data_IF_511683445954
#
_entry.id   IF_511683445954
#
_cell.length_a   1.000
_cell.length_b   1.000
_cell.length_c   1.000
_cell.angle_alpha   90.00
_cell.angle_beta   90.00
_cell.angle_gamma   90.00
#
_symmetry.space_group_name_H-M   'P 1'
#
loop_
_entity.id
_entity.type
_entity.pdbx_description
1 polymer ?
#
# COMPACT_ATOMS: atom_id res chain seq x y z
N UNK A 1 1.07 3.69 21.19
CA UNK A 1 0.33 2.72 21.27
C UNK A 1 0.41 2.23 20.38
N UNK A 2 0.39 0.70 20.15
CA UNK A 2 0.78 -0.28 19.69
C UNK A 2 2.73 -0.58 19.23
N UNK A 3 2.83 -1.28 20.24
CA UNK A 3 4.27 -2.13 20.14
C UNK A 3 5.08 -1.93 18.64
N UNK A 4 5.43 -0.76 17.69
CA UNK A 4 6.18 -1.62 16.56
C UNK A 4 7.53 -0.75 17.20
N UNK A 5 8.36 -2.04 16.99
CA UNK A 5 10.24 -2.00 16.94
C UNK A 5 10.36 -2.92 17.98
N UNK A 6 9.57 -3.95 18.76
CA UNK A 6 10.32 -4.71 20.19
C UNK A 6 11.19 -5.26 19.31
N UNK A 7 12.51 -4.83 19.33
CA UNK A 7 13.76 -6.11 19.27
C UNK A 7 13.90 -7.00 20.80
N UNK A 8 13.54 -8.14 19.96
CA UNK A 8 13.97 -9.48 20.72
C UNK A 8 15.25 -9.80 20.47
N UNK A 9 16.20 -9.56 21.38
CA UNK A 9 16.98 -10.80 21.69
C UNK A 9 16.96 -11.79 21.71
N UNK A 10 17.66 -12.92 21.31
CA UNK A 10 17.92 -14.18 21.85
C UNK A 10 19.30 -14.89 21.68
N UNK A 11 19.98 -15.42 22.70
CA UNK A 11 21.32 -16.12 22.74
C UNK A 11 21.20 -17.52 21.59
N UNK A 12 22.06 -17.44 20.64
CA UNK A 12 23.75 -17.06 20.81
C UNK A 12 23.53 -16.02 19.46
N UNK A 13 22.53 -15.02 19.76
CA UNK A 13 23.04 -13.85 19.03
C UNK A 13 21.93 -13.36 17.76
N UNK A 14 20.86 -14.16 18.08
CA UNK A 14 19.58 -13.74 17.16
C UNK A 14 19.34 -12.24 17.48
N UNK A 15 18.80 -11.10 16.53
CA UNK A 15 17.94 -9.89 16.90
C UNK A 15 16.58 -10.05 15.69
N UNK A 16 15.57 -9.94 16.06
CA UNK A 16 14.57 -9.97 15.75
C UNK A 16 13.27 -9.60 16.36
N UNK A 17 12.78 -8.57 15.37
CA UNK A 17 11.40 -7.89 16.02
C UNK A 17 10.28 -8.59 16.60
N UNK A 18 9.67 -8.44 17.61
CA UNK A 18 7.94 -8.53 17.52
C UNK A 18 7.36 -8.14 16.09
N UNK A 19 7.06 -9.29 15.23
CA UNK A 19 6.33 -8.84 14.21
C UNK A 19 4.79 -8.72 14.43
N UNK A 20 3.71 -7.53 14.32
CA UNK A 20 2.19 -7.51 14.74
C UNK A 20 1.76 -8.29 14.50
N UNK A 21 1.07 -9.09 15.02
CA UNK A 21 0.08 -10.67 14.41
C UNK A 21 -0.63 -10.28 13.46
N UNK A 22 -1.43 -8.60 12.82
CA UNK A 22 -2.44 -8.59 12.29
C UNK A 22 -1.34 -7.19 11.46
N UNK A 23 -2.14 -7.04 10.16
CA UNK A 23 -1.71 -5.82 9.23
C UNK A 23 -2.78 -4.75 10.07
N UNK A 24 -3.66 -4.76 10.78
CA UNK A 24 -3.95 -3.20 11.08
C UNK A 24 -3.67 -2.73 12.42
N UNK A 25 -2.98 -3.76 13.08
CA UNK A 25 -1.65 -2.80 14.14
C UNK A 25 -0.47 -2.22 13.78
N UNK A 26 -0.28 -3.30 12.81
CA UNK A 26 1.03 -2.62 11.73
C UNK A 26 0.66 -1.33 10.85
N UNK A 27 -0.45 -1.09 10.17
CA UNK A 27 -1.18 -0.13 9.55
C UNK A 27 -2.01 0.49 10.05
N UNK A 28 -2.21 0.66 11.50
CA UNK A 28 -2.93 1.23 12.57
C UNK A 28 -2.92 2.59 12.33
N UNK A 29 -1.56 3.69 12.20
CA UNK A 29 -1.10 4.66 12.06
C UNK A 29 -0.80 5.18 10.68
N UNK A 30 -1.19 4.22 9.94
CA UNK A 30 -1.33 5.12 8.37
C UNK A 30 -2.66 5.27 7.89
N UNK A 31 -3.85 3.82 8.46
CA UNK A 31 -5.09 4.20 8.84
C UNK A 31 -5.63 5.65 8.88
N UNK A 32 -5.37 5.82 9.98
CA UNK A 32 -5.47 7.35 11.12
C UNK A 32 -5.13 8.50 9.97
N UNK A 33 -3.72 8.27 9.30
CA UNK A 33 -3.43 9.44 8.33
C UNK A 33 -3.67 9.60 7.45
N UNK A 34 -4.11 8.68 6.80
CA UNK A 34 -4.88 8.54 5.47
C UNK A 34 -6.13 9.24 5.18
N UNK A 35 -7.23 9.17 6.31
CA UNK A 35 -8.27 9.45 6.39
C UNK A 35 -8.44 10.72 7.09
N UNK A 36 -7.22 11.15 7.80
CA UNK A 36 -7.19 12.79 8.21
C UNK A 36 -6.74 13.73 7.08
N UNK A 37 -5.83 13.12 6.50
CA UNK A 37 -5.50 14.22 5.42
C UNK A 37 -6.58 13.65 4.39
N UNK A 38 -7.48 13.34 4.12
CA UNK A 38 -8.52 13.27 3.24
C UNK A 38 -9.92 14.59 3.86
N UNK A 39 -10.04 14.27 5.48
CA UNK A 39 -10.69 14.90 5.90
C UNK A 39 -10.29 16.70 5.77
N UNK A 40 -9.13 16.69 5.86
CA UNK A 40 -8.06 18.23 5.81
C UNK A 40 -8.48 18.67 4.61
N UNK A 41 -8.33 17.82 3.41
CA UNK A 41 -8.86 18.24 1.82
C UNK A 41 -10.34 18.49 1.43
N UNK A 42 -10.85 17.58 2.27
CA UNK A 42 -12.24 18.25 1.63
C UNK A 42 -12.34 19.38 2.47
N UNK A 43 -12.16 19.80 3.92
CA UNK A 43 -12.03 21.19 4.38
C UNK A 43 -11.38 21.89 3.95
N UNK A 44 -10.25 21.93 3.20
CA UNK A 44 -9.94 22.65 2.77
C UNK A 44 -10.23 23.43 0.89
N UNK A 45 -11.43 22.40 0.49
CA UNK A 45 -11.77 22.58 -0.97
C UNK A 45 -10.97 21.92 -1.54
N UNK A 46 -9.54 21.42 -1.43
CA UNK A 46 -9.12 20.68 -2.49
C UNK A 46 -9.89 19.45 -2.65
N UNK A 47 -10.88 18.91 -1.94
CA UNK A 47 -11.49 17.73 -1.89
C UNK A 47 -11.21 16.15 -2.32
N UNK A 48 -9.52 15.89 -2.20
CA UNK A 48 -9.10 14.90 -2.64
C UNK A 48 -7.51 15.32 -1.98
N UNK A 49 -6.96 13.81 -1.33
CA UNK A 49 -5.66 13.61 -1.32
C UNK A 49 -5.36 12.53 -1.01
N UNK A 50 -4.05 12.43 -2.05
CA UNK A 50 -4.09 10.46 -1.82
C UNK A 50 -3.67 10.11 -2.95
N UNK A 51 -3.62 8.77 -3.17
CA UNK A 51 -3.87 8.03 -4.10
C UNK A 51 -4.80 8.52 -5.21
N UNK A 52 -5.09 7.92 -6.42
CA UNK A 52 -6.48 8.45 -7.48
C UNK A 52 -6.84 7.60 -7.91
N UNK A 53 -7.32 7.23 -8.69
CA UNK A 53 -8.26 6.38 -9.41
C UNK A 53 -7.60 5.80 -10.42
N UNK A 54 -6.44 6.74 -10.89
CA UNK A 54 -5.54 6.00 -11.43
C UNK A 54 -4.45 5.24 -10.80
N UNK A 55 -4.56 5.26 -10.24
CA UNK A 55 -2.89 4.69 -9.13
C UNK A 55 -4.18 3.00 -8.90
N UNK A 56 -5.11 3.44 -8.50
CA UNK A 56 -6.36 1.86 -8.54
C UNK A 56 -6.44 1.26 -10.00
N UNK A 57 -6.14 1.71 -11.08
CA UNK A 57 -6.12 1.12 -12.11
C UNK A 57 -4.60 0.35 -12.26
N UNK A 58 -3.68 1.51 -12.21
CA UNK A 58 -2.19 0.94 -12.51
C UNK A 58 -2.02 -1.06 -11.38
N UNK A 59 -2.17 -0.44 -10.04
CA UNK A 59 -2.48 -1.72 -9.33
C UNK A 59 -3.39 -2.74 -9.42
N UNK A 60 -4.37 -2.91 -10.06
CA UNK A 60 -5.40 -3.41 -11.18
C UNK A 60 -4.15 -4.30 -12.58
N UNK A 61 -4.23 -3.50 -12.84
CA UNK A 61 -3.48 -4.14 -13.94
C UNK A 61 -2.41 -5.01 -13.76
N UNK A 62 -1.16 -4.43 -12.62
CA UNK A 62 -0.23 -5.15 -12.32
C UNK A 62 -0.68 -6.70 -11.62
N UNK A 63 -2.04 -6.61 -10.95
CA UNK A 63 -2.53 -7.59 -10.14
C UNK A 63 -2.92 -9.01 -11.34
N UNK A 64 -3.60 -8.29 -12.30
CA UNK A 64 -3.99 -8.96 -13.63
C UNK A 64 -2.69 -9.90 -14.02
N UNK A 65 -1.50 -9.18 -14.32
CA UNK A 65 -0.32 -9.67 -15.17
C UNK A 65 0.07 -10.79 -13.79
N UNK A 66 0.53 -10.36 -12.39
CA UNK A 66 0.59 -11.19 -11.58
C UNK A 66 -0.35 -12.66 -11.38
N UNK A 67 -1.53 -12.45 -11.71
CA UNK A 67 -2.57 -13.59 -11.30
C UNK A 67 -1.71 -14.50 -12.80
N UNK A 68 -1.68 -14.08 -13.67
CA UNK A 68 -1.57 -14.88 -15.07
C UNK A 68 0.11 -15.70 -14.89
N UNK A 69 0.78 -14.78 -14.17
CA UNK A 69 2.24 -15.07 -14.24
C UNK A 69 2.36 -16.47 -12.98
N UNK A 70 1.41 -16.13 -12.13
CA UNK A 70 1.38 -16.95 -11.16
C UNK A 70 0.58 -18.40 -11.77
N UNK A 71 -0.39 -18.59 -12.44
CA UNK A 71 -0.88 -19.42 -13.37
C UNK A 71 -0.07 -20.22 -14.32
N UNK A 72 0.72 -19.57 -15.13
CA UNK A 72 1.86 -19.48 -16.27
C UNK A 72 3.11 -20.46 -15.82
N UNK A 73 3.55 -20.09 -14.73
CA UNK A 73 4.76 -19.91 -14.36
C UNK A 73 6.01 -19.45 -14.82
N UNK A 74 5.18 -18.55 -15.48
CA UNK A 74 6.49 -17.43 -16.83
C UNK A 74 6.84 -16.10 -16.32
N UNK A 75 7.21 -15.39 -16.71
CA UNK A 75 7.40 -13.35 -16.88
C UNK A 75 6.26 -13.32 -17.53
N UNK A 76 5.55 -12.40 -17.14
CA UNK A 76 4.13 -11.56 -17.97
C UNK A 76 4.73 -10.11 -18.06
N UNK A 77 4.20 -9.80 -18.70
CA UNK A 77 4.87 -8.13 -18.95
C UNK A 77 3.36 -7.18 -18.49
N UNK A 78 3.58 -6.34 -17.77
CA UNK A 78 2.29 -5.88 -17.37
C UNK A 78 1.75 -4.67 -18.11
N UNK A 79 0.95 -4.77 -18.98
CA UNK A 79 0.25 -3.81 -20.19
C UNK A 79 -0.66 -3.22 -19.18
N UNK A 80 -0.75 -1.43 -19.52
CA UNK A 80 -1.46 -0.43 -19.02
C UNK A 80 -1.20 0.91 -19.93
N UNK A 81 -2.62 1.69 -19.71
CA UNK A 81 -2.08 3.01 -20.84
C UNK A 81 -1.41 4.27 -19.84
N UNK A 82 -1.20 4.76 -20.86
CA UNK A 82 -0.74 5.64 -20.28
C UNK A 82 -0.87 7.05 -19.35
N UNK A 83 -0.35 7.33 -18.07
CA UNK A 83 -1.00 8.02 -17.37
C UNK A 83 -1.68 9.17 -18.23
N UNK A 84 -1.01 9.86 -18.53
CA UNK A 84 -1.02 11.33 -18.96
C UNK A 84 -2.48 10.93 -20.38
N UNK A 85 -2.61 9.62 -20.66
CA UNK A 85 -3.50 9.58 -21.52
C UNK A 85 -5.07 9.80 -20.93
N UNK A 86 -4.92 9.86 -19.39
CA UNK A 86 -5.97 10.09 -19.06
C UNK A 86 -6.62 11.35 -17.76
N UNK A 87 -7.22 12.37 -18.44
CA UNK A 87 -7.51 13.43 -17.64
C UNK A 87 -7.74 13.62 -16.36
N UNK A 88 -6.70 14.12 -15.82
CA UNK A 88 -6.91 14.32 -14.21
C UNK A 88 -6.68 12.81 -13.44
N UNK A 89 -5.55 12.34 -14.09
CA UNK A 89 -5.38 11.19 -13.60
C UNK A 89 -4.04 11.49 -12.84
#
# INVERSE_FOLDING_TARGET
GLDVGLVRKSAPGTWGGILTPSFKERFGQAYDTEFQCWVDAVHSGVNVHGPGAWDGYAAAAVCEAGVESLTSGLPVAVTMVDRASITGA
#
